data_IF_651860698366
#
_entry.id   IF_651860698366
#
_cell.length_a   1.000
_cell.length_b   1.000
_cell.length_c   1.000
_cell.angle_alpha   90.00
_cell.angle_beta   90.00
_cell.angle_gamma   90.00
#
_symmetry.space_group_name_H-M   'P 1'
#
loop_
_entity.id
_entity.type
_entity.pdbx_description
1 polymer ?
#
# COMPACT_ATOMS: atom_id res chain seq x y z
N UNK A 1 -11.75 43.48 -24.65
CA UNK A 1 -13.02 43.54 -24.18
C UNK A 1 -13.05 43.27 -22.79
N UNK A 2 -13.06 42.95 -21.93
CA UNK A 2 -13.27 42.81 -20.91
C UNK A 2 -14.77 43.37 -20.02
N UNK A 3 -15.04 42.33 -19.40
CA UNK A 3 -16.56 42.44 -19.07
C UNK A 3 -16.38 42.43 -17.59
N UNK A 4 -15.71 43.60 -17.03
CA UNK A 4 -16.11 43.62 -15.59
C UNK A 4 -17.82 43.76 -14.84
N UNK A 5 -17.81 42.53 -14.68
CA UNK A 5 -19.87 43.07 -14.10
C UNK A 5 -19.08 43.42 -12.83
N UNK A 6 -20.02 44.71 -12.58
CA UNK A 6 -19.89 45.39 -11.44
C UNK A 6 -20.80 45.15 -10.55
N UNK A 7 -20.78 44.36 -9.16
CA UNK A 7 -21.65 43.99 -8.47
C UNK A 7 -21.63 44.70 -7.72
N UNK A 8 -21.61 45.80 -7.82
CA UNK A 8 -21.60 47.09 -6.46
C UNK A 8 -23.04 47.37 -6.11
N UNK A 9 -24.16 47.01 -6.94
CA UNK A 9 -25.44 47.99 -6.86
C UNK A 9 -26.72 46.95 -6.82
N UNK A 10 -26.28 45.48 -5.74
CA UNK A 10 -27.28 45.18 -5.09
C UNK A 10 -27.23 45.23 -3.66
N UNK A 11 -27.45 46.47 -3.11
CA UNK A 11 -27.97 46.51 -1.55
C UNK A 11 -29.16 47.57 -1.34
N UNK A 12 -29.87 46.55 -1.54
CA UNK A 12 -31.54 46.83 -0.59
C UNK A 12 -32.11 46.08 -0.09
N UNK A 13 -31.73 45.27 1.31
CA UNK A 13 -32.55 44.43 1.85
C UNK A 13 -31.92 44.21 3.21
N UNK A 14 -32.23 44.43 4.26
CA UNK A 14 -31.55 44.52 5.59
C UNK A 14 -31.66 42.77 6.22
N UNK A 15 -31.19 41.77 5.15
CA UNK A 15 -31.37 40.46 5.59
C UNK A 15 -29.92 40.17 4.96
N UNK A 16 -29.12 39.79 6.20
CA UNK A 16 -27.97 38.87 6.20
C UNK A 16 -27.81 37.44 5.79
N UNK A 17 -27.55 37.91 4.50
CA UNK A 17 -27.11 36.73 3.60
C UNK A 17 -26.47 36.10 4.59
N UNK A 18 -26.83 34.67 4.59
CA UNK A 18 -25.73 34.02 5.33
C UNK A 18 -24.56 33.49 4.68
N UNK A 19 -23.20 33.51 5.05
CA UNK A 19 -22.21 33.33 3.91
C UNK A 19 -21.68 31.83 4.06
N UNK A 20 -22.78 31.38 3.09
CA UNK A 20 -22.24 29.90 3.05
C UNK A 20 -21.09 29.68 3.10
N UNK A 21 -20.38 29.29 4.14
CA UNK A 21 -19.02 28.62 4.18
C UNK A 21 -19.09 27.41 3.00
N UNK A 22 -17.88 27.53 1.96
CA UNK A 22 -17.51 26.63 1.03
C UNK A 22 -16.68 25.91 1.34
N UNK A 23 -16.27 25.38 3.22
CA UNK A 23 -15.83 24.51 3.58
C UNK A 23 -16.54 23.27 4.11
N UNK A 24 -15.65 22.10 4.15
CA UNK A 24 -16.68 21.06 4.58
C UNK A 24 -16.79 21.17 6.05
N UNK A 25 -17.86 20.98 6.35
CA UNK A 25 -18.60 20.94 7.60
C UNK A 25 -18.71 20.02 8.47
N UNK A 26 -18.74 18.81 7.57
CA UNK A 26 -19.05 17.52 8.12
C UNK A 26 -17.34 16.51 8.37
N UNK A 27 -17.46 15.76 8.66
CA UNK A 27 -16.73 15.01 9.15
C UNK A 27 -16.79 13.34 8.41
N UNK A 28 -15.84 12.51 7.66
CA UNK A 28 -15.83 11.42 7.42
C UNK A 28 -16.21 9.78 8.88
N UNK A 29 -16.20 10.67 9.71
CA UNK A 29 -16.20 9.70 10.56
C UNK A 29 -15.66 8.35 10.64
N UNK A 30 -14.19 8.69 10.50
CA UNK A 30 -12.48 7.77 10.35
C UNK A 30 -12.65 8.26 11.94
N UNK A 31 -12.39 6.93 13.15
CA UNK A 31 -11.86 7.21 13.94
C UNK A 31 -10.52 6.95 14.08
N UNK A 32 -9.89 8.10 14.44
CA UNK A 32 -7.91 8.34 14.38
C UNK A 32 -7.66 8.71 15.84
N UNK A 33 -6.56 7.90 16.33
CA UNK A 33 -6.42 8.29 17.70
C UNK A 33 -4.42 8.68 17.41
N UNK A 34 -4.39 9.60 17.80
CA UNK A 34 -2.76 9.85 17.83
C UNK A 34 -2.22 9.15 16.47
N UNK A 35 -2.82 9.34 15.30
CA UNK A 35 -2.20 9.19 14.12
C UNK A 35 -2.30 7.74 13.75
N UNK A 36 -3.17 6.43 14.72
CA UNK A 36 -3.61 5.52 14.54
C UNK A 36 -5.00 5.17 14.36
N UNK A 37 -4.91 4.41 13.63
CA UNK A 37 -6.98 4.35 12.76
C UNK A 37 -7.08 2.93 13.32
N UNK A 38 -8.50 3.36 14.31
CA UNK A 38 -9.25 2.46 15.27
C UNK A 38 -10.60 1.52 14.62
N UNK A 39 -10.82 1.43 13.53
CA UNK A 39 -12.00 0.83 13.16
C UNK A 39 -11.85 -0.40 13.17
N UNK A 40 -11.48 -0.89 12.92
CA UNK A 40 -11.01 -2.44 13.34
C UNK A 40 -10.87 -2.55 14.61
N UNK A 41 -12.20 -3.95 15.00
CA UNK A 41 -12.53 -4.45 16.47
C UNK A 41 -11.36 -5.16 17.19
N UNK A 42 -10.99 -6.33 15.91
CA UNK A 42 -9.86 -6.57 16.72
C UNK A 42 -8.37 -6.63 16.39
N UNK A 43 -7.50 -6.58 17.68
CA UNK A 43 -6.41 -5.53 17.56
C UNK A 43 -5.27 -6.42 16.86
N UNK A 44 -5.33 -7.59 16.81
CA UNK A 44 -4.45 -8.09 15.92
C UNK A 44 -4.51 -7.67 13.76
N UNK A 45 -5.85 -7.14 14.00
CA UNK A 45 -6.21 -6.69 12.47
C UNK A 45 -6.00 -5.39 12.50
N UNK A 46 -5.74 -4.35 13.62
CA UNK A 46 -5.25 -3.14 13.71
C UNK A 46 -4.06 -2.70 13.44
N UNK A 47 -3.65 -1.97 12.24
CA UNK A 47 -2.43 -1.67 12.08
C UNK A 47 -1.69 -0.60 13.38
N UNK A 48 -0.45 -1.12 13.30
CA UNK A 48 0.71 -1.95 12.57
C UNK A 48 0.82 -3.17 12.71
N UNK A 49 -0.05 -3.90 13.98
CA UNK A 49 0.25 -5.04 14.16
C UNK A 49 -0.88 -6.14 13.26
N UNK A 50 -1.90 -5.48 12.19
CA UNK A 50 -1.90 -6.41 11.17
C UNK A 50 -0.99 -6.52 9.87
N UNK A 51 -0.06 -5.83 9.83
CA UNK A 51 1.19 -6.39 9.14
C UNK A 51 1.86 -7.21 9.46
N UNK A 52 1.97 -7.85 10.36
CA UNK A 52 2.63 -9.29 10.98
C UNK A 52 1.43 -10.22 10.94
N UNK A 53 0.13 -10.16 11.00
CA UNK A 53 -0.83 -10.94 10.99
C UNK A 53 -1.39 -11.15 9.49
N UNK A 54 -1.14 -10.15 8.37
CA UNK A 54 -1.29 -10.76 6.98
C UNK A 54 -0.33 -11.46 6.37
N UNK A 55 1.27 -10.89 7.09
CA UNK A 55 2.26 -11.52 6.76
C UNK A 55 1.93 -12.93 6.74
N UNK A 56 1.96 -13.43 8.05
CA UNK A 56 1.67 -14.89 7.91
C UNK A 56 0.72 -15.55 7.34
N UNK A 57 -0.35 -14.79 7.28
CA UNK A 57 -1.65 -15.08 6.45
C UNK A 57 -1.10 -15.53 5.20
N UNK A 58 -0.32 -14.88 3.95
CA UNK A 58 -0.16 -14.66 2.94
C UNK A 58 0.96 -15.78 2.71
N UNK A 59 1.56 -16.69 4.11
CA UNK A 59 2.31 -17.81 3.76
C UNK A 59 1.68 -19.21 3.89
N UNK A 60 0.29 -18.92 3.73
CA UNK A 60 -0.55 -19.82 4.04
C UNK A 60 -0.32 -20.21 2.39
N UNK A 61 -0.36 -21.67 2.13
CA UNK A 61 -0.55 -21.92 0.47
C UNK A 61 -1.78 -22.05 -0.26
N UNK A 62 -2.85 -21.88 0.69
CA UNK A 62 -4.53 -21.56 0.18
C UNK A 62 -4.44 -20.00 -0.87
N UNK A 63 -3.62 -19.22 0.73
CA UNK A 63 -3.99 -17.76 0.46
C UNK A 63 -2.66 -17.39 -0.53
N UNK A 64 -2.26 -17.77 0.22
CA UNK A 64 -0.60 -17.42 -1.64
C UNK A 64 -1.11 -17.54 -2.91
N UNK A 65 -1.78 -18.70 -3.03
CA UNK A 65 -2.38 -18.77 -4.59
C UNK A 65 -3.25 -17.91 -5.08
N UNK A 66 -4.07 -18.20 -3.76
CA UNK A 66 -4.97 -16.64 -4.38
C UNK A 66 -4.53 -15.37 -4.67
N UNK A 67 -3.44 -15.00 -3.78
CA UNK A 67 -2.87 -13.47 -3.86
C UNK A 67 -2.55 -13.80 -5.17
N UNK A 68 -1.42 -14.62 -5.75
CA UNK A 68 -0.81 -14.85 -6.82
C UNK A 68 -1.55 -15.02 -8.22
N UNK A 69 -2.63 -15.36 -8.17
CA UNK A 69 -3.71 -15.31 -9.02
C UNK A 69 -3.91 -14.25 -9.30
N UNK A 70 -4.16 -12.64 -8.28
CA UNK A 70 -4.38 -11.61 -8.20
C UNK A 70 -3.11 -10.31 -8.94
N UNK A 71 -1.83 -10.93 -8.20
CA UNK A 71 -0.54 -10.49 -8.86
C UNK A 71 -0.39 -10.88 -10.38
N UNK A 72 -0.91 -11.94 -11.00
CA UNK A 72 -0.84 -12.54 -11.83
C UNK A 72 -1.81 -11.59 -13.19
N UNK A 73 -2.71 -11.49 -12.85
CA UNK A 73 -3.65 -10.89 -13.68
C UNK A 73 -3.80 -9.32 -13.72
N UNK A 74 -2.92 -8.92 -12.88
CA UNK A 74 -2.87 -7.25 -12.96
C UNK A 74 -1.54 -7.15 -13.53
N UNK A 75 -0.26 -8.20 -13.07
CA UNK A 75 0.79 -7.23 -13.91
C UNK A 75 0.64 -7.90 -15.06
N UNK A 76 -0.10 -8.73 -16.12
CA UNK A 76 -0.26 -9.03 -17.55
C UNK A 76 -1.24 -7.68 -18.11
N UNK A 77 -1.88 -6.89 -17.59
CA UNK A 77 -2.59 -5.40 -18.29
C UNK A 77 -1.25 -4.54 -18.83
N UNK A 78 -1.66 -4.27 -20.27
CA UNK A 78 -0.84 -3.46 -20.83
C UNK A 78 -1.52 -2.25 -20.46
N UNK A 79 -0.33 -1.25 -19.62
CA UNK A 79 -0.52 -0.13 -19.21
C UNK A 79 -0.37 1.05 -20.57
N UNK A 80 -1.07 1.62 -20.53
CA UNK A 80 -1.14 2.92 -21.92
C UNK A 80 -1.60 4.23 -22.00
N UNK A 81 -0.90 5.30 -21.82
CA UNK A 81 -1.32 6.42 -21.87
C UNK A 81 -2.01 7.15 -23.00
N UNK A 82 -3.32 7.52 -23.22
CA UNK A 82 -4.32 7.99 -23.67
C UNK A 82 -3.99 9.46 -23.70
N UNK A 83 -4.48 10.19 -24.48
CA UNK A 83 -4.57 11.57 -24.60
C UNK A 83 -6.25 12.00 -24.38
N UNK A 84 -5.93 12.98 -23.35
CA UNK A 84 -7.61 13.58 -23.37
C UNK A 84 -8.36 13.73 -24.45
N UNK A 85 -7.58 14.46 -25.46
CA UNK A 85 -7.89 15.65 -26.37
C UNK A 85 -7.27 15.08 -27.45
N UNK A 86 -7.52 15.87 -28.89
CA UNK A 86 -6.96 15.92 -30.06
C UNK A 86 -6.18 16.75 -30.28
N UNK A 87 -5.94 17.62 -29.20
CA UNK A 87 -4.78 18.63 -29.75
C UNK A 87 -3.36 18.58 -29.37
N UNK A 88 -2.51 18.96 -30.26
CA UNK A 88 -1.26 19.19 -30.26
C UNK A 88 -0.87 19.04 -28.60
N UNK A 89 -1.32 19.96 -27.95
CA UNK A 89 -0.74 19.88 -26.61
C UNK A 89 -1.01 18.86 -25.79
N UNK A 90 -2.48 17.98 -25.61
CA UNK A 90 -2.38 16.60 -25.07
C UNK A 90 -1.88 15.78 -25.20
N UNK A 91 -1.33 15.85 -26.71
CA UNK A 91 -0.90 14.57 -27.14
C UNK A 91 0.72 14.89 -26.94
N UNK A 92 0.87 15.81 -26.67
CA UNK A 92 2.62 16.10 -26.26
C UNK A 92 2.69 15.39 -24.95
N UNK A 93 1.58 16.16 -24.12
CA UNK A 93 1.56 15.61 -22.31
C UNK A 93 1.32 13.63 -22.24
N UNK A 94 0.46 13.22 -23.36
CA UNK A 94 0.33 11.70 -23.34
C UNK A 94 1.52 11.50 -23.37
N UNK A 95 2.34 11.66 -24.53
CA UNK A 95 3.42 10.96 -24.80
C UNK A 95 4.57 11.19 -23.74
N UNK A 96 4.76 12.72 -23.23
CA UNK A 96 5.59 12.45 -22.12
C UNK A 96 5.61 12.02 -20.90
N UNK A 97 4.13 11.71 -20.37
CA UNK A 97 4.01 10.83 -19.17
C UNK A 97 4.66 9.35 -19.59
N UNK A 98 4.13 9.17 -20.91
CA UNK A 98 4.87 7.71 -21.36
C UNK A 98 6.19 7.83 -21.72
N UNK A 99 6.87 8.52 -21.78
CA UNK A 99 8.03 8.00 -21.89
C UNK A 99 8.96 8.25 -20.02
N UNK A 100 8.58 9.02 -19.61
CA UNK A 100 7.98 8.92 -18.32
C UNK A 100 8.53 7.99 -17.55
N UNK A 101 7.36 6.83 -17.13
CA UNK A 101 6.86 5.43 -17.39
C UNK A 101 8.06 4.85 -17.76
N UNK A 102 8.56 4.79 -18.87
CA UNK A 102 9.52 4.04 -19.51
C UNK A 102 11.29 4.38 -19.29
N UNK A 103 11.51 5.63 -18.84
CA UNK A 103 12.54 6.42 -18.35
C UNK A 103 12.60 6.20 -16.69
N UNK A 104 12.10 5.37 -16.21
CA UNK A 104 12.35 5.21 -14.89
C UNK A 104 13.37 3.71 -14.49
N UNK A 105 14.12 3.66 -12.90
CA UNK A 105 15.35 3.06 -12.69
C UNK A 105 14.63 1.91 -12.85
N UNK A 106 13.71 1.41 -12.09
CA UNK A 106 12.95 0.46 -12.12
C UNK A 106 11.73 0.01 -13.61
N UNK A 107 11.34 -1.26 -13.81
CA UNK A 107 10.47 -1.08 -15.00
C UNK A 107 8.98 -0.74 -14.28
N UNK A 108 8.16 -0.19 -15.18
CA UNK A 108 6.78 -0.11 -14.96
C UNK A 108 5.71 -1.69 -14.21
N UNK A 109 6.44 -2.37 -15.00
CA UNK A 109 6.32 -3.92 -14.23
C UNK A 109 6.32 -4.39 -12.93
N UNK A 110 7.59 -3.47 -12.37
CA UNK A 110 8.00 -4.07 -11.14
C UNK A 110 7.26 -3.35 -10.30
N UNK A 111 6.87 -1.98 -10.78
CA UNK A 111 6.22 -0.94 -9.63
C UNK A 111 4.67 -1.42 -9.51
N UNK A 112 3.96 -1.96 -10.42
CA UNK A 112 2.84 -2.43 -10.57
C UNK A 112 2.69 -3.75 -9.54
N UNK A 113 3.86 -4.50 -9.84
CA UNK A 113 3.89 -5.89 -8.87
C UNK A 113 3.83 -5.33 -6.96
N UNK A 114 5.10 -4.38 -6.76
CA UNK A 114 4.90 -3.64 -5.78
C UNK A 114 3.70 -3.03 -4.95
N UNK A 115 2.63 -2.04 -6.03
CA UNK A 115 1.53 -1.49 -5.82
C UNK A 115 0.51 -3.11 -5.54
N UNK A 116 0.45 -3.79 -6.32
CA UNK A 116 -0.14 -5.11 -5.58
C UNK A 116 -0.66 -5.50 -4.31
N UNK A 117 1.05 -5.54 -3.72
CA UNK A 117 0.59 -5.72 -2.04
C UNK A 117 -0.03 -4.82 -1.35
N UNK A 118 -0.91 -3.94 -1.78
CA UNK A 118 -2.12 -3.44 -1.44
C UNK A 118 -3.26 -4.36 -0.86
N UNK A 119 -3.51 -5.58 -1.91
CA UNK A 119 -4.82 -6.69 -1.60
C UNK A 119 -3.65 -7.49 -0.30
N UNK A 120 -2.83 -7.22 0.08
CA UNK A 120 -2.22 -8.70 1.27
C UNK A 120 -2.58 -7.36 2.64
N UNK A 121 -2.15 -5.65 2.52
CA UNK A 121 -1.72 -5.33 3.56
C UNK A 121 -3.16 -4.17 3.58
N UNK A 122 -3.67 -3.97 2.48
CA UNK A 122 -5.11 -3.20 2.77
C UNK A 122 -4.46 -1.57 1.56
N UNK A 123 -3.35 -1.62 2.17
CA UNK A 123 -2.39 -0.06 1.74
C UNK A 123 -1.10 -0.45 0.85
N UNK A 124 -0.62 0.23 -0.13
CA UNK A 124 0.42 0.89 -0.40
C UNK A 124 0.79 1.71 -0.58
N UNK A 125 2.33 2.58 -0.39
CA UNK A 125 2.68 3.81 -0.35
C UNK A 125 3.75 3.53 -1.08
N UNK A 126 4.37 4.27 -1.97
CA UNK A 126 4.80 4.73 -3.64
C UNK A 126 5.46 6.32 -3.25
N UNK A 127 7.07 6.19 -2.97
CA UNK A 127 7.22 7.88 -2.82
C UNK A 127 7.73 8.37 -4.58
N UNK A 128 7.12 9.35 -4.62
CA UNK A 128 7.63 10.02 -6.27
C UNK A 128 8.98 10.71 -6.05
N UNK A 129 10.11 9.81 -6.64
CA UNK A 129 11.21 10.61 -6.20
C UNK A 129 11.59 11.18 -7.82
N UNK A 130 11.78 12.03 -8.47
CA UNK A 130 12.13 13.02 -9.17
C UNK A 130 13.27 13.40 -10.00
N UNK A 131 13.41 13.43 -11.13
CA UNK A 131 14.80 13.77 -11.85
C UNK A 131 14.80 14.63 -12.62
N UNK A 132 15.95 15.84 -13.34
CA UNK A 132 16.19 15.96 -14.72
C UNK A 132 16.44 15.42 -15.28
N UNK A 133 15.82 15.24 -16.48
CA UNK A 133 16.23 14.22 -17.89
C UNK A 133 17.44 14.70 -18.50
N UNK A 134 18.44 14.42 -17.84
CA UNK A 134 20.02 14.72 -18.62
C UNK A 134 20.94 12.81 -18.52
N UNK A 135 21.47 12.81 -20.05
CA UNK A 135 21.97 11.43 -20.02
C UNK A 135 23.24 11.45 -19.09
N UNK A 136 23.61 12.37 -18.23
CA UNK A 136 24.95 12.30 -17.17
C UNK A 136 24.02 12.12 -15.69
N UNK A 137 22.50 11.78 -15.71
CA UNK A 137 21.71 11.53 -14.54
C UNK A 137 21.07 10.19 -15.20
N UNK A 138 21.65 9.53 -15.84
CA UNK A 138 20.72 8.14 -16.22
C UNK A 138 19.89 8.64 -17.23
N UNK A 139 19.16 9.25 -17.41
CA UNK A 139 18.37 9.52 -17.87
C UNK A 139 18.19 8.81 -20.03
N UNK A 140 16.65 8.42 -20.08
CA UNK A 140 17.82 8.29 -21.94
C UNK A 140 17.08 9.55 -22.71
N UNK A 141 16.96 10.53 -22.05
CA UNK A 141 16.42 11.86 -22.84
C UNK A 141 17.82 12.49 -22.13
N UNK A 142 17.48 14.01 -22.82
CA UNK A 142 18.35 15.03 -22.60
C UNK A 142 17.80 16.34 -23.16
N UNK A 143 16.35 17.08 -22.56
CA UNK A 143 15.67 17.70 -22.48
C UNK A 143 15.42 18.86 -21.41
N UNK A 144 15.70 18.18 -19.98
CA UNK A 144 16.24 18.94 -19.02
C UNK A 144 14.47 19.04 -18.25
N UNK A 145 13.69 18.91 -18.76
CA UNK A 145 12.31 18.36 -17.81
C UNK A 145 12.23 17.78 -16.89
N UNK A 146 11.80 17.78 -16.07
CA UNK A 146 11.37 17.33 -14.59
C UNK A 146 10.95 15.68 -15.07
N UNK A 147 11.33 14.30 -15.18
CA UNK A 147 10.89 13.29 -15.36
C UNK A 147 10.94 12.50 -13.63
N UNK A 148 9.99 11.13 -14.18
CA UNK A 148 10.11 10.44 -12.87
C UNK A 148 11.27 9.40 -12.89
N UNK A 149 12.08 9.30 -11.57
CA UNK A 149 13.38 9.01 -11.40
C UNK A 149 13.15 7.38 -11.32
N UNK A 150 12.48 6.93 -9.87
CA UNK A 150 11.51 5.40 -9.52
C UNK A 150 10.45 6.13 -8.83
N UNK A 151 9.34 5.35 -8.50
CA UNK A 151 8.72 5.13 -7.13
C UNK A 151 8.39 3.53 -6.59
N UNK A 152 9.48 4.26 -5.17
CA UNK A 152 9.95 3.13 -4.13
C UNK A 152 8.82 2.81 -3.67
N UNK A 153 8.24 1.53 -3.54
CA UNK A 153 7.37 1.49 -2.11
C UNK A 153 8.26 1.35 -0.64
N UNK A 154 7.50 2.35 0.06
CA UNK A 154 7.54 2.34 1.38
C UNK A 154 7.13 1.65 2.18
N UNK A 155 7.82 0.11 2.96
CA UNK A 155 7.03 -1.04 3.21
C UNK A 155 6.11 -0.79 4.13
N UNK A 156 4.55 -1.34 3.96
CA UNK A 156 3.74 -1.19 5.46
C UNK A 156 4.48 -1.32 6.86
N UNK A 157 5.50 -2.19 6.86
CA UNK A 157 6.29 -2.73 8.44
C UNK A 157 7.12 -1.28 9.00
N UNK A 158 7.50 -0.08 8.07
CA UNK A 158 8.13 1.06 8.01
C UNK A 158 7.59 2.30 8.54
N UNK A 159 5.92 2.01 7.84
CA UNK A 159 5.14 2.76 7.87
C UNK A 159 4.60 3.07 9.76
N UNK A 160 4.86 4.39 10.35
CA UNK A 160 4.50 4.48 11.78
C UNK A 160 2.99 4.88 12.42
N UNK A 161 3.12 5.74 11.38
CA UNK A 161 1.51 6.67 11.40
C UNK A 161 1.44 7.37 10.48
N UNK A 162 0.09 7.98 10.68
CA UNK A 162 -0.54 8.71 9.49
C UNK A 162 -0.76 10.13 10.09
N UNK A 163 -0.40 11.36 9.48
CA UNK A 163 -0.18 12.34 9.94
C UNK A 163 -1.81 13.05 9.10
N UNK A 164 -2.50 13.38 10.18
CA UNK A 164 -3.87 14.48 9.82
C UNK A 164 -3.93 15.63 10.06
N UNK A 165 -4.33 16.45 8.98
CA UNK A 165 -4.65 18.22 9.36
C UNK A 165 -5.01 18.70 10.74
N UNK A 166 -5.01 19.59 11.24
CA UNK A 166 -5.25 19.77 12.60
C UNK A 166 -6.57 19.86 13.13
N UNK A 167 -7.40 19.93 11.80
CA UNK A 167 -8.94 19.62 12.47
C UNK A 167 -9.52 18.25 11.60
N UNK A 168 -8.24 17.44 11.55
CA UNK A 168 -8.62 15.97 11.70
C UNK A 168 -9.35 15.15 10.48
N UNK A 169 -9.38 16.11 9.23
CA UNK A 169 -10.14 16.09 8.17
C UNK A 169 -9.26 15.64 6.97
N UNK A 170 -8.25 16.27 6.76
CA UNK A 170 -7.56 15.54 5.50
C UNK A 170 -6.40 14.87 6.05
N UNK A 171 -5.33 14.18 5.32
CA UNK A 171 -4.42 12.99 4.75
C UNK A 171 -3.49 14.11 4.62
N UNK A 172 -2.19 14.65 5.81
CA UNK A 172 -1.35 15.92 5.23
C UNK A 172 0.09 14.99 5.09
N UNK A 173 -0.25 13.33 5.54
CA UNK A 173 1.31 13.11 5.05
C UNK A 173 1.33 11.23 5.90
N UNK A 174 2.55 10.90 5.61
CA UNK A 174 2.95 9.77 6.50
C UNK A 174 4.34 9.86 7.02
N UNK A 175 4.48 9.16 8.07
CA UNK A 175 5.30 9.31 9.63
C UNK A 175 6.00 7.33 8.86
N UNK A 176 7.63 7.64 9.01
CA UNK A 176 8.00 6.36 8.32
C UNK A 176 8.86 5.97 9.69
N UNK A 177 9.02 4.93 10.16
CA UNK A 177 10.18 4.69 10.85
C UNK A 177 11.49 3.64 9.86
N UNK A 178 12.64 4.54 10.40
CA UNK A 178 13.62 3.33 10.26
C UNK A 178 13.66 2.75 11.19
N UNK A 179 14.57 1.44 10.47
CA UNK A 179 15.27 0.25 11.37
C UNK A 179 16.72 1.08 12.00
N UNK A 180 16.93 0.88 13.56
CA UNK A 180 18.06 1.27 14.17
C UNK A 180 19.18 1.33 13.39
N UNK A 181 19.89 0.20 12.65
CA UNK A 181 20.57 -0.14 11.76
C UNK A 181 20.44 0.79 10.35
N UNK A 182 19.27 1.11 9.89
CA UNK A 182 19.44 2.09 8.77
C UNK A 182 19.32 3.34 9.22
N UNK A 183 18.96 3.85 10.45
CA UNK A 183 18.91 5.12 11.44
C UNK A 183 20.13 6.08 11.56
N UNK A 184 21.50 4.54 12.07
CA UNK A 184 22.78 4.86 12.21
C UNK A 184 23.02 5.37 11.31
N UNK A 185 22.96 4.87 9.74
CA UNK A 185 23.77 4.68 8.70
C UNK A 185 23.48 5.52 7.62
N UNK A 186 22.20 5.96 7.44
CA UNK A 186 21.75 6.71 6.85
C UNK A 186 21.11 8.17 7.24
N UNK A 187 20.78 8.45 8.39
CA UNK A 187 20.22 9.32 9.12
C UNK A 187 20.97 9.80 10.73
N UNK A 188 22.08 9.54 10.50
CA UNK A 188 22.76 10.07 12.01
C UNK A 188 22.72 10.99 12.81
N UNK A 189 21.83 12.15 11.97
CA UNK A 189 21.70 13.56 12.19
C UNK A 189 20.20 13.58 12.90
N UNK A 190 19.10 12.33 12.34
CA UNK A 190 17.98 12.14 13.04
C UNK A 190 17.41 11.33 14.32
N UNK A 191 17.69 11.93 15.54
CA UNK A 191 17.58 11.54 16.60
C UNK A 191 16.71 10.15 16.91
N UNK A 192 15.46 10.55 15.87
CA UNK A 192 14.29 9.62 16.34
C UNK A 192 14.21 8.50 15.39
N UNK A 193 15.22 8.60 14.40
CA UNK A 193 15.28 7.15 12.98
C UNK A 193 13.57 7.69 12.28
N UNK A 194 13.04 8.69 12.56
CA UNK A 194 11.65 8.92 11.76
C UNK A 194 11.51 9.68 10.83
N UNK A 195 11.30 9.83 9.65
CA UNK A 195 10.88 10.39 8.55
C UNK A 195 9.21 11.11 8.16
N UNK A 196 8.93 11.91 8.05
CA UNK A 196 7.88 12.24 7.82
C UNK A 196 7.88 12.31 5.81
N UNK A 197 6.77 11.92 5.31
CA UNK A 197 6.86 12.06 4.18
C UNK A 197 5.17 12.52 3.04
N UNK A 198 5.18 14.09 3.07
CA UNK A 198 4.15 14.78 2.97
C UNK A 198 3.48 14.13 1.84
N UNK A 199 2.16 14.26 2.04
CA UNK A 199 1.13 13.90 1.09
C UNK A 199 0.92 14.06 -0.38
N UNK A 200 2.02 15.31 -1.06
CA UNK A 200 2.29 15.04 -2.13
C UNK A 200 3.44 14.55 -2.64
N UNK A 201 4.08 13.74 -2.23
CA UNK A 201 5.57 13.71 -2.20
C UNK A 201 5.12 11.74 -2.39
N UNK A 202 3.97 11.21 -2.22
CA UNK A 202 3.57 10.09 -2.37
C UNK A 202 2.40 9.50 -3.08
N UNK A 203 2.66 8.18 -3.73
CA UNK A 203 0.93 7.75 -3.89
C UNK A 203 0.42 7.01 -3.21
N UNK A 204 -0.82 6.66 -2.53
CA UNK A 204 -1.39 5.98 -1.98
C UNK A 204 -2.01 5.34 -2.82
N UNK A 205 -2.03 4.01 -2.78
CA UNK A 205 -2.86 3.10 -3.48
C UNK A 205 -4.15 2.19 -1.74
N UNK A 206 -5.00 2.13 -2.24
CA UNK A 206 -5.51 1.24 -1.33
C UNK A 206 -7.00 0.17 -2.17
N UNK A 207 -6.85 -0.88 -1.04
CA UNK A 207 -7.92 -1.88 -1.48
C UNK A 207 -9.07 -1.19 -0.82
N UNK A 208 -10.88 -1.49 -1.04
CA UNK A 208 -11.81 -1.69 -0.25
C UNK A 208 -11.67 0.02 0.70
N UNK A 209 -11.83 1.24 0.26
CA UNK A 209 -12.01 2.14 0.87
C UNK A 209 -13.21 2.82 1.75
N UNK A 210 -13.22 2.59 2.65
CA UNK A 210 -14.77 3.48 3.50
C UNK A 210 -13.93 4.52 4.39
N UNK A 211 -14.36 5.56 4.46
CA UNK A 211 -14.68 6.82 5.10
C UNK A 211 -13.20 7.65 4.90
N UNK A 212 -12.73 7.50 4.08
CA UNK A 212 -11.08 8.13 3.41
C UNK A 212 -10.13 7.64 3.96
N UNK A 213 -10.36 6.28 4.95
CA UNK A 213 -9.08 5.57 5.35
C UNK A 213 -7.82 5.28 4.31
N UNK A 214 -6.94 5.73 4.94
CA UNK A 214 -5.64 5.48 4.28
C UNK A 214 -5.30 4.17 4.44
N UNK A 215 -5.36 3.30 5.73
CA UNK A 215 -4.94 2.00 5.49
C UNK A 215 -5.32 0.74 4.24
N UNK A 216 -7.13 1.53 3.89
CA UNK A 216 -8.02 0.76 3.12
C UNK A 216 -8.42 -0.63 3.94
N UNK A 217 -9.10 -1.88 3.26
CA UNK A 217 -9.13 -3.01 4.01
C UNK A 217 -8.88 -4.06 3.12
N UNK A 218 -7.88 -4.78 3.71
CA UNK A 218 -7.52 -6.35 3.39
C UNK A 218 -8.23 -7.12 2.96
N UNK A 219 -8.55 -7.47 2.10
CA UNK A 219 -9.21 -9.30 1.53
C UNK A 219 -9.20 -9.76 2.47
N UNK A 220 -7.65 -10.27 3.08
CA UNK A 220 -7.19 -11.16 4.12
C UNK A 220 -8.29 -11.34 5.32
N UNK A 221 -8.71 -9.32 5.93
CA UNK A 221 -10.13 -9.67 7.28
C UNK A 221 -10.75 -10.47 6.98
N UNK A 222 -11.40 -10.58 6.13
CA UNK A 222 -12.54 -11.80 5.98
C UNK A 222 -12.22 -13.41 6.25
N UNK A 223 -10.57 -13.82 5.45
CA UNK A 223 -9.97 -15.15 6.19
C UNK A 223 -9.55 -15.16 6.90
N UNK A 224 -9.53 -14.23 8.18
CA UNK A 224 -8.38 -14.48 9.24
C UNK A 224 -8.91 -14.99 10.12
N UNK A 225 -10.42 -15.52 10.57
CA UNK A 225 -11.14 -16.75 11.31
C UNK A 225 -10.86 -17.64 10.70
N UNK A 226 -11.68 -17.93 9.78
CA UNK A 226 -11.07 -19.38 9.26
C UNK A 226 -9.89 -19.89 9.11
N UNK A 227 -8.48 -18.86 9.17
CA UNK A 227 -7.33 -18.89 9.08
C UNK A 227 -6.62 -19.81 10.31
N UNK A 228 -7.41 -18.77 10.72
CA UNK A 228 -7.10 -18.43 12.83
C UNK A 228 -7.09 -19.96 13.49
N UNK A 229 -8.49 -20.17 13.00
CA UNK A 229 -8.82 -21.40 13.32
C UNK A 229 -8.46 -23.00 12.85
N UNK A 230 -8.40 -23.27 11.27
CA UNK A 230 -7.19 -24.01 11.05
C UNK A 230 -6.22 -24.35 11.58
N UNK A 231 -5.57 -23.37 12.08
CA UNK A 231 -3.99 -23.10 12.14
C UNK A 231 -3.74 -23.64 13.80
N UNK A 232 -5.17 -23.24 14.50
CA UNK A 232 -4.74 -23.66 15.82
C UNK A 232 -5.32 -25.41 15.94
N UNK A 233 -6.01 -25.89 15.28
CA UNK A 233 -6.69 -26.87 15.07
C UNK A 233 -5.33 -28.13 14.46
N UNK A 234 -4.24 -27.78 13.49
CA UNK A 234 -2.76 -27.97 13.03
C UNK A 234 -2.10 -28.29 14.44
N UNK A 235 -2.27 -27.42 15.38
CA UNK A 235 -1.36 -27.41 16.45
C UNK A 235 -1.75 -28.21 17.19
N UNK A 236 -2.69 -28.30 17.85
CA UNK A 236 -3.74 -29.02 18.37
C UNK A 236 -3.32 -30.92 17.95
N UNK A 237 -3.49 -31.12 16.90
CA UNK A 237 -3.16 -32.11 16.15
C UNK A 237 -2.11 -32.83 15.87
N UNK A 238 -1.04 -31.63 16.31
CA UNK A 238 0.63 -32.23 16.10
C UNK A 238 1.34 -32.04 17.55
N UNK A 239 0.69 -31.95 18.10
CA UNK A 239 0.86 -32.08 19.54
C UNK A 239 0.11 -33.45 19.79
N UNK A 240 -0.64 -33.85 19.33
CA UNK A 240 -1.72 -34.93 19.71
C UNK A 240 -0.67 -35.94 19.57
N UNK A 241 -0.49 -35.96 17.91
CA UNK A 241 0.73 -36.71 17.31
C UNK A 241 1.88 -36.93 18.15
N UNK A 242 2.64 -35.99 18.44
CA UNK A 242 3.60 -36.18 19.34
C UNK A 242 4.03 -36.89 20.68
N UNK A 243 2.45 -36.39 21.62
CA UNK A 243 2.28 -37.30 22.58
C UNK A 243 1.44 -39.15 22.51
N UNK A 244 1.23 -39.22 21.19
CA UNK A 244 0.52 -40.14 20.92
C UNK A 244 1.24 -41.44 20.37
N UNK A 245 2.69 -40.81 19.77
CA UNK A 245 3.83 -42.03 18.83
C UNK A 245 4.39 -42.82 20.64
N UNK A 246 4.16 -43.93 20.24
CA UNK A 246 4.58 -44.49 21.64
C UNK A 246 6.30 -44.79 20.94
N UNK A 247 7.11 -43.97 21.97
CA UNK A 247 8.47 -44.19 22.08
C UNK A 247 9.31 -45.43 21.00
N UNK A 248 8.97 -46.61 21.03
CA UNK A 248 9.15 -47.68 19.81
C UNK A 248 8.81 -48.03 18.61
N UNK A 249 7.55 -47.15 18.23
CA UNK A 249 7.28 -47.28 16.71
C UNK A 249 8.19 -46.38 15.57
N UNK A 250 9.43 -45.69 16.26
CA UNK A 250 9.35 -44.67 15.12
C UNK A 250 10.69 -45.68 14.28
N UNK A 251 11.03 -47.10 14.29
CA UNK A 251 11.40 -48.44 13.84
C UNK A 251 10.73 -49.24 13.02
N UNK A 252 9.33 -49.10 13.23
CA UNK A 252 8.81 -49.91 12.49
C UNK A 252 8.23 -49.23 10.84
N UNK A 253 7.82 -47.88 10.86
CA UNK A 253 7.39 -47.09 10.18
C UNK A 253 8.13 -47.28 8.61
N UNK A 254 9.71 -47.29 8.80
CA UNK A 254 10.28 -47.22 7.80
C UNK A 254 10.50 -48.89 7.47
N UNK A 255 10.18 -49.79 7.81
CA UNK A 255 10.86 -51.17 7.57
C UNK A 255 9.20 -51.85 7.02
N UNK A 256 8.46 -51.19 6.84
CA UNK A 256 7.02 -51.54 6.18
C UNK A 256 7.17 -50.94 4.78
N UNK A 257 7.97 -49.99 4.73
CA UNK A 257 7.76 -49.55 3.16
C UNK A 257 9.31 -49.58 2.15
N UNK A 258 9.99 -50.46 2.96
CA UNK A 258 11.19 -51.21 2.28
C UNK A 258 10.72 -52.85 1.85
N UNK A 259 9.57 -53.18 2.62
CA UNK A 259 8.93 -54.82 2.27
C UNK A 259 8.31 -54.89 0.95
N UNK A 260 7.82 -53.13 0.72
CA UNK A 260 6.71 -52.95 -0.55
C UNK A 260 6.94 -52.79 -2.15
N UNK A 261 8.22 -52.17 -1.88
CA UNK A 261 9.28 -52.39 -3.36
C UNK A 261 9.89 -53.60 -4.19
N UNK A 262 10.08 -55.19 -2.98
CA UNK A 262 10.80 -56.08 -3.62
C UNK A 262 10.00 -56.79 -3.97
N UNK A 263 8.19 -56.88 -4.41
CA UNK A 263 7.87 -57.56 -5.04
C UNK A 263 6.78 -57.31 -6.57
N UNK A 264 7.93 -56.26 -7.26
CA UNK A 264 7.33 -56.11 -8.26
C UNK A 264 8.72 -55.93 -9.31
N UNK A 265 9.09 -57.55 -9.66
CA UNK A 265 9.70 -57.69 -10.70
C UNK A 265 9.35 -58.61 -11.17
#
# INVERSE_FOLDING_TARGET
>A
MELEADVSSLTTGTGTIPRIKLQEQGFTGLQVSNGQILEQARRELRFPQSVKTFRKMSADSTIKAALGMFELMISRVKWTVAPTGETELEMAKAKFVEQCMNDMEHSWFNFIKEVVSMYTFGFCVNEKVFRRRYKNQGSKYNDGLMGLRKLPIRSQDSVYRWQFSDDGRDLVGVEQQLSTLNAARYAPQMYSGKIEIPRKSFMLFRTDVAKDNPEGTSPLVGCYTAWKFRTQLEEIEAVGYSRNMPRNNRYTFFHSLDHHFDHAT
#
